data_IF_657434829269
#
_entry.id   IF_657434829269
#
_cell.length_a   1.000
_cell.length_b   1.000
_cell.length_c   1.000
_cell.angle_alpha   90.00
_cell.angle_beta   90.00
_cell.angle_gamma   90.00
#
_symmetry.space_group_name_H-M   'P 1'
#
loop_
_entity.id
_entity.type
_entity.pdbx_description
1 polymer ?
#
# COMPACT_ATOMS: atom_id res chain seq x y z
N UNK A 1 -6.92 20.82 -3.99
CA UNK A 1 -6.62 20.36 -2.14
C UNK A 1 -5.23 19.40 -2.44
N UNK A 2 -4.02 19.36 -1.82
CA UNK A 2 -2.72 18.55 -2.35
C UNK A 2 -3.02 17.42 -1.22
N UNK A 3 -2.25 16.09 -1.45
CA UNK A 3 -2.33 15.03 -0.98
C UNK A 3 -1.17 15.24 0.11
N UNK A 4 -0.42 16.09 0.57
CA UNK A 4 0.54 16.09 1.85
C UNK A 4 -0.36 16.66 2.71
N UNK A 5 -1.71 17.65 2.41
CA UNK A 5 -2.45 18.55 3.41
C UNK A 5 -3.12 17.85 3.80
N UNK A 6 -3.24 16.49 3.43
CA UNK A 6 -4.43 15.77 4.04
C UNK A 6 -4.09 14.86 5.51
N UNK A 7 -5.34 14.72 6.27
CA UNK A 7 -5.37 13.64 7.27
C UNK A 7 -5.61 12.56 6.87
N UNK A 8 -5.37 11.48 7.24
CA UNK A 8 -5.61 10.20 7.19
C UNK A 8 -7.11 9.78 7.14
N UNK A 9 -7.83 10.29 7.07
CA UNK A 9 -8.97 10.17 7.63
C UNK A 9 -9.75 10.89 6.07
N UNK A 10 -9.56 12.02 5.75
CA UNK A 10 -9.56 12.71 4.50
C UNK A 10 -8.90 11.54 3.24
N UNK A 11 -7.83 11.22 3.42
CA UNK A 11 -7.69 10.20 2.80
C UNK A 11 -8.21 8.74 2.45
N UNK A 12 -8.89 8.40 3.23
CA UNK A 12 -9.73 6.83 3.56
C UNK A 12 -11.02 7.43 2.58
N UNK A 13 -11.05 8.96 2.50
CA UNK A 13 -12.59 9.32 1.79
C UNK A 13 -12.41 10.01 0.65
N UNK A 14 -11.19 9.87 0.07
CA UNK A 14 -11.11 10.05 -1.44
C UNK A 14 -11.36 9.16 -2.91
N UNK A 15 -12.29 9.79 -3.58
CA UNK A 15 -11.70 9.21 -4.83
C UNK A 15 -11.61 8.52 -5.39
N UNK A 16 -11.02 8.01 -6.43
CA UNK A 16 -10.13 7.61 -7.57
C UNK A 16 -9.65 9.44 -8.49
N UNK A 17 -10.46 9.51 -8.89
CA UNK A 17 -10.39 11.37 -9.54
C UNK A 17 -9.82 12.27 -8.74
N UNK A 18 -10.17 12.39 -6.98
CA UNK A 18 -9.47 12.76 -6.20
C UNK A 18 -7.95 12.91 -5.69
N UNK A 19 -7.77 11.31 -5.48
CA UNK A 19 -6.83 10.98 -5.09
C UNK A 19 -5.62 11.57 -6.34
N UNK A 20 -5.83 11.59 -7.96
CA UNK A 20 -5.01 11.81 -9.25
C UNK A 20 -5.22 13.01 -8.85
N UNK A 21 -5.87 14.06 -8.67
CA UNK A 21 -5.70 15.67 -9.15
C UNK A 21 -5.13 15.82 -7.05
N UNK A 22 -5.35 15.53 -6.58
CA UNK A 22 -4.23 15.36 -4.97
C UNK A 22 -3.14 15.51 -5.18
N UNK A 23 -2.82 14.33 -5.79
CA UNK A 23 -0.70 14.02 -6.30
C UNK A 23 -0.30 14.76 -7.38
N UNK A 24 -1.13 15.04 -8.35
CA UNK A 24 -1.05 16.03 -9.98
C UNK A 24 -0.44 17.66 -8.60
N UNK A 25 -0.89 18.03 -7.71
CA UNK A 25 -1.02 19.24 -7.26
C UNK A 25 -0.03 19.22 -6.31
N UNK A 26 0.52 18.27 -5.76
CA UNK A 26 1.98 17.88 -5.07
C UNK A 26 3.20 18.70 -5.99
N UNK A 27 2.86 18.74 -7.37
CA UNK A 27 3.84 19.16 -8.24
C UNK A 27 5.20 17.68 -7.76
N UNK A 28 5.07 16.78 -8.05
CA UNK A 28 6.17 15.62 -7.97
C UNK A 28 6.94 15.46 -6.83
N UNK A 29 6.68 16.09 -5.69
CA UNK A 29 6.98 16.18 -3.98
C UNK A 29 6.88 14.70 -3.30
N UNK A 30 5.47 14.14 -3.67
CA UNK A 30 5.12 13.09 -3.56
C UNK A 30 6.40 11.92 -3.25
N UNK A 31 7.01 11.06 -2.03
CA UNK A 31 7.55 10.18 -1.98
C UNK A 31 6.91 8.66 -1.68
N UNK A 32 6.80 7.77 -3.36
CA UNK A 32 6.23 6.83 -3.26
C UNK A 32 7.17 5.41 -2.88
N UNK A 33 6.87 4.86 -1.47
CA UNK A 33 8.04 3.49 -1.60
C UNK A 33 7.19 2.20 -2.05
N UNK A 34 7.56 1.42 -2.76
CA UNK A 34 7.53 -0.16 -3.37
C UNK A 34 8.13 -1.23 -2.23
N UNK A 35 7.20 -1.92 -1.74
CA UNK A 35 7.58 -2.61 -1.00
C UNK A 35 7.33 -4.26 -1.41
N UNK A 36 8.10 -5.06 -1.35
CA UNK A 36 7.63 -6.55 -0.91
C UNK A 36 7.14 -7.09 -0.17
N UNK A 37 5.88 -7.34 -0.36
CA UNK A 37 4.92 -8.06 0.77
C UNK A 37 4.82 -9.28 1.16
N UNK A 38 4.90 -9.98 0.31
CA UNK A 38 5.18 -11.67 0.43
C UNK A 38 6.28 -11.82 1.01
N UNK A 39 7.51 -11.25 1.40
CA UNK A 39 8.67 -11.62 1.54
C UNK A 39 8.80 -11.35 3.27
N UNK A 40 9.84 -11.94 3.66
CA UNK A 40 9.84 -11.65 5.24
C UNK A 40 10.04 -10.51 5.64
N UNK A 41 9.49 -9.66 6.70
CA UNK A 41 9.09 -8.47 6.95
C UNK A 41 10.83 -8.28 7.79
N UNK A 42 11.34 -6.99 7.85
CA UNK A 42 12.66 -6.38 8.26
C UNK A 42 12.85 -6.70 9.89
N UNK A 43 11.78 -5.49 9.97
CA UNK A 43 11.60 -6.08 11.88
C UNK A 43 10.22 -6.78 11.93
N UNK A 44 10.71 -8.10 13.03
CA UNK A 44 9.62 -9.00 13.26
C UNK A 44 8.32 -8.74 13.93
N UNK A 45 7.94 -7.42 13.95
CA UNK A 45 6.42 -7.04 14.27
C UNK A 45 6.00 -6.61 14.14
N UNK A 46 6.52 -5.74 12.93
CA UNK A 46 5.63 -4.74 12.04
C UNK A 46 5.82 -4.69 10.36
N UNK A 47 4.66 -4.89 9.79
CA UNK A 47 5.18 -4.85 7.98
C UNK A 47 6.36 -4.40 7.63
N UNK A 48 7.09 -4.31 6.47
CA UNK A 48 7.85 -3.39 5.30
C UNK A 48 7.11 -2.19 5.09
N UNK A 49 5.32 -2.07 5.12
CA UNK A 49 4.75 -0.89 4.69
C UNK A 49 4.86 0.09 5.85
N UNK A 50 4.60 -0.43 6.90
CA UNK A 50 4.37 -0.06 8.24
C UNK A 50 5.89 0.92 8.46
N UNK A 51 6.93 0.13 8.46
CA UNK A 51 8.36 0.63 8.29
C UNK A 51 8.52 1.96 6.95
N UNK A 52 7.91 1.71 5.83
CA UNK A 52 8.52 2.76 5.08
C UNK A 52 7.30 3.86 5.21
N UNK A 53 6.21 3.82 5.72
CA UNK A 53 5.35 4.55 6.05
C UNK A 53 6.47 5.59 7.67
N UNK A 54 7.19 5.11 8.25
CA UNK A 54 7.57 5.13 9.26
C UNK A 54 8.72 6.27 8.94
N UNK A 55 9.37 5.53 7.85
CA UNK A 55 10.17 6.40 6.53
C UNK A 55 10.16 7.19 5.66
N UNK A 56 8.93 7.80 6.13
CA UNK A 56 8.63 9.23 5.48
C UNK A 56 7.68 8.84 3.58
N UNK A 57 7.55 7.38 3.45
CA UNK A 57 7.07 7.60 2.37
C UNK A 57 5.11 7.53 2.53
N UNK A 58 4.67 8.56 1.70
CA UNK A 58 3.69 9.31 1.51
C UNK A 58 2.41 8.53 0.76
N UNK A 59 2.93 7.65 0.03
CA UNK A 59 2.25 6.22 -0.63
C UNK A 59 3.26 4.95 -0.62
N UNK A 60 1.89 3.88 -0.61
CA UNK A 60 3.09 2.75 -0.63
C UNK A 60 2.18 1.69 -1.70
N UNK A 61 3.20 0.84 -2.55
CA UNK A 61 3.01 0.13 -3.49
C UNK A 61 3.43 -1.44 -2.48
N UNK A 62 2.23 -2.18 -3.22
CA UNK A 62 2.75 -3.44 -2.84
C UNK A 62 2.96 -4.14 -3.84
N UNK A 63 4.20 -4.19 -3.69
CA UNK A 63 4.71 -5.55 -4.61
C UNK A 63 5.17 -7.11 -4.41
N UNK A 64 4.79 -7.75 -5.47
CA UNK A 64 4.50 -9.00 -5.32
C UNK A 64 3.47 -9.51 -4.55
N UNK A 65 2.18 -8.94 -4.59
CA UNK A 65 0.65 -9.12 -4.24
C UNK A 65 0.07 -9.97 -4.56
N UNK A 66 -0.48 -10.67 -4.37
CA UNK A 66 -1.43 -12.26 -4.67
C UNK A 66 -2.85 -11.64 -4.38
N UNK A 67 -3.16 -11.28 -5.51
CA UNK A 67 -4.66 -11.12 -5.09
C UNK A 67 -5.76 -12.17 -5.31
N UNK A 68 -5.09 -13.49 -5.69
CA UNK A 68 -6.14 -14.65 -5.43
C UNK A 68 -5.56 -15.20 -4.11
N UNK A 69 -4.36 -14.94 -3.56
CA UNK A 69 -3.67 -15.78 -2.85
C UNK A 69 -3.32 -14.70 -1.57
N UNK A 70 -4.39 -13.90 -1.01
CA UNK A 70 -3.67 -12.59 -0.40
C UNK A 70 -2.72 -12.97 0.79
N UNK A 71 -1.69 -12.24 1.04
CA UNK A 71 -0.55 -12.02 1.91
C UNK A 71 -0.06 -11.00 2.19
N UNK A 72 0.33 -10.59 3.02
CA UNK A 72 1.20 -9.17 4.06
C UNK A 72 1.64 -9.94 4.95
N UNK A 73 3.45 -10.13 4.77
CA UNK A 73 4.21 -10.75 6.09
C UNK A 73 4.34 -9.79 6.70
N UNK A 74 3.99 -9.70 8.04
CA UNK A 74 4.05 -8.70 9.94
C UNK A 74 2.89 -8.30 9.81
N UNK A 75 1.51 -8.90 9.48
CA UNK A 75 0.22 -9.07 9.16
C UNK A 75 -0.37 -9.83 10.33
N UNK A 76 -1.16 -9.80 11.55
CA UNK A 76 -1.60 -10.90 11.97
C UNK A 76 -2.69 -11.81 11.44
N UNK A 77 -2.15 -12.99 11.43
CA UNK A 77 -3.02 -14.32 10.67
C UNK A 77 -4.87 -14.48 11.12
N UNK A 78 -5.22 -13.46 11.81
CA UNK A 78 -6.52 -13.02 12.07
C UNK A 78 -7.35 -12.07 11.68
N UNK A 79 -6.44 -11.57 10.55
CA UNK A 79 -7.13 -10.22 9.78
C UNK A 79 -7.48 -11.47 8.22
N UNK A 80 -8.91 -11.03 7.70
CA UNK A 80 -9.29 -11.75 7.30
C UNK A 80 -8.89 -11.27 5.62
N UNK A 81 -8.29 -12.19 4.58
CA UNK A 81 -7.38 -12.19 3.53
C UNK A 81 -7.87 -11.05 2.69
N UNK A 82 -9.26 -10.50 3.05
CA UNK A 82 -10.20 -9.42 1.87
C UNK A 82 -9.72 -7.68 2.41
N UNK A 83 -9.49 -8.11 4.09
CA UNK A 83 -9.38 -6.79 4.48
C UNK A 83 -8.08 -6.31 4.69
N UNK A 84 -7.29 -6.93 4.20
CA UNK A 84 -5.43 -6.89 4.44
C UNK A 84 -4.89 -5.48 3.92
N UNK A 85 -5.38 -5.22 2.59
CA UNK A 85 -5.36 -3.82 1.93
C UNK A 85 -5.72 -2.69 3.02
N UNK A 86 -7.06 -3.27 3.55
CA UNK A 86 -7.83 -2.40 4.20
C UNK A 86 -7.20 -1.29 5.60
N UNK A 87 -6.84 -3.27 6.15
CA UNK A 87 -5.96 -2.74 7.84
C UNK A 87 -4.69 -2.32 7.03
N UNK A 88 -3.79 -2.78 6.52
CA UNK A 88 -2.39 -1.74 5.92
C UNK A 88 -2.73 0.05 5.66
N UNK A 89 -4.09 0.25 5.19
CA UNK A 89 -4.32 1.95 4.99
C UNK A 89 -4.36 2.01 6.55
N UNK A 90 -5.44 1.18 7.40
CA UNK A 90 -5.71 1.92 8.95
C UNK A 90 -4.16 1.85 9.82
N UNK A 91 -3.31 1.04 9.85
CA UNK A 91 -1.82 1.02 10.07
C UNK A 91 -0.91 1.98 9.61
N UNK A 92 -0.92 2.21 8.04
CA UNK A 92 0.08 3.15 7.97
C UNK A 92 -0.79 4.55 7.50
N UNK A 93 -1.74 4.97 7.92
CA UNK A 93 -2.68 6.01 7.21
C UNK A 93 -2.29 6.83 5.89
N UNK A 94 -1.74 5.81 5.06
CA UNK A 94 -1.48 5.79 3.71
C UNK A 94 -1.91 5.36 2.44
N UNK A 95 -2.01 6.18 1.44
CA UNK A 95 -2.89 5.31 -0.10
C UNK A 95 -2.11 4.05 -0.45
N UNK A 96 -2.53 2.71 -0.24
CA UNK A 96 -1.92 1.83 -1.01
C UNK A 96 -2.38 1.46 -2.52
N UNK A 97 -1.34 1.17 -3.26
CA UNK A 97 -1.31 0.75 -4.12
C UNK A 97 -1.16 -0.66 -4.64
N UNK A 98 -1.49 -1.52 -5.10
CA UNK A 98 -1.23 -3.14 -5.95
C UNK A 98 -0.62 -3.14 -6.76
N UNK A 99 1.01 -3.50 -7.10
CA UNK A 99 1.47 -3.86 -7.98
C UNK A 99 1.18 -5.08 -8.52
N UNK A 100 0.51 -5.19 -9.48
CA UNK A 100 -0.16 -6.72 -9.88
C UNK A 100 0.79 -6.80 -11.46
N UNK A 101 0.91 -8.20 -11.31
CA UNK A 101 1.62 -8.63 -12.71
C UNK A 101 1.19 -9.54 -13.12
N UNK A 102 0.22 -9.25 -14.29
CA UNK A 102 -0.64 -10.35 -14.80
C UNK A 102 0.21 -11.56 -15.47
N UNK A 103 0.48 -12.51 -15.05
CA UNK A 103 0.59 -13.95 -15.46
C UNK A 103 -0.17 -14.28 -16.45
N UNK A 104 -0.16 -14.86 -18.01
CA UNK A 104 -0.61 -15.43 -19.10
C UNK A 104 -1.02 -16.38 -18.12
N UNK A 105 -2.05 -17.17 -18.91
CA UNK A 105 -2.54 -18.22 -18.55
C UNK A 105 -1.95 -19.34 -18.96
N UNK A 106 -1.11 -19.41 -19.60
CA UNK A 106 -0.53 -20.54 -20.18
C UNK A 106 0.94 -20.37 -20.04
N UNK A 107 1.61 -19.12 -19.27
CA UNK A 107 2.62 -19.33 -18.54
C UNK A 107 3.06 -20.69 -17.96
N UNK A 108 3.92 -21.51 -18.15
CA UNK A 108 4.08 -22.42 -17.27
C UNK A 108 5.79 -22.38 -17.26
N UNK A 109 6.43 -22.72 -16.02
CA UNK A 109 7.36 -22.53 -15.25
C UNK A 109 8.78 -23.58 -16.28
#
# INVERSE_FOLDING_TARGET
MRYLSLTESEIQKLNSSELIQSIKNCEGIILVSENIVALNHLLQTITNSELAAAMWADILLSNLFDAEKPEIKGMSKEIQPFELIKKLKEFTGRSIGANLEPVHPNFSD
#
